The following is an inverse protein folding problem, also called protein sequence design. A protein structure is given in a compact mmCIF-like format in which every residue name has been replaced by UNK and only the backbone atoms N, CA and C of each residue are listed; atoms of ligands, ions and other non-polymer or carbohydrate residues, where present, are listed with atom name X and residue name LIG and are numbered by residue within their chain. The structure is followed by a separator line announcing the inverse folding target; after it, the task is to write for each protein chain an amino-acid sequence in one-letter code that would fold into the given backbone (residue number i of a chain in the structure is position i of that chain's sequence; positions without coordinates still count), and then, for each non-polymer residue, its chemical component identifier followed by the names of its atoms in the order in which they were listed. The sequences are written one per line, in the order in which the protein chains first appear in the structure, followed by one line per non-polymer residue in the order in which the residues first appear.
data_IF_980133041863
#
_entry.id   IF_980133041863
#
_cell.length_a   1.000
_cell.length_b   1.000
_cell.length_c   1.000
_cell.angle_alpha   90.00
_cell.angle_beta   90.00
_cell.angle_gamma   90.00
#
_symmetry.space_group_name_H-M   'P 1'
#
loop_
_entity.id
_entity.type
_entity.pdbx_description
1 polymer ?
#
# COMPACT_ATOMS: atom_id res chain seq x y z
N UNK A 1 7.97 19.55 7.23
CA UNK A 1 8.29 17.97 7.45
C UNK A 1 6.79 17.51 8.10
N UNK A 2 6.06 17.40 6.89
CA UNK A 2 4.45 16.67 7.03
C UNK A 2 4.16 15.12 6.34
N UNK A 3 4.68 14.73 5.35
CA UNK A 3 4.49 14.22 4.85
C UNK A 3 4.66 12.17 4.87
N UNK A 4 5.32 11.72 5.89
CA UNK A 4 5.03 10.24 6.45
C UNK A 4 3.85 9.77 7.10
N UNK A 5 3.33 10.41 7.73
CA UNK A 5 2.17 10.29 8.28
C UNK A 5 0.67 9.98 7.38
N UNK A 6 0.49 10.58 6.13
CA UNK A 6 -0.31 10.71 5.85
C UNK A 6 -0.56 9.24 4.83
N UNK A 7 0.66 8.81 4.46
CA UNK A 7 0.77 7.77 3.80
C UNK A 7 0.12 6.64 4.74
N UNK A 8 0.19 6.49 6.40
CA UNK A 8 0.75 5.53 6.62
C UNK A 8 -1.31 5.65 7.30
N UNK A 9 -1.99 6.75 7.70
CA UNK A 9 -3.20 6.93 8.13
C UNK A 9 -4.22 6.29 7.09
N UNK A 10 -3.78 6.54 5.76
CA UNK A 10 -4.36 6.01 4.44
C UNK A 10 -4.27 4.46 4.58
N UNK A 11 -2.92 3.91 4.42
CA UNK A 11 -3.08 2.12 4.59
C UNK A 11 -3.86 1.99 5.52
N UNK A 12 -3.89 1.97 6.82
CA UNK A 12 -4.54 1.79 8.16
C UNK A 12 -6.34 2.13 7.72
N UNK A 13 -6.57 2.71 6.86
CA UNK A 13 -8.01 2.74 6.39
C UNK A 13 -8.59 1.82 5.12
N UNK A 14 -7.77 1.08 4.80
CA UNK A 14 -7.82 0.27 4.14
C UNK A 14 -7.58 -1.53 4.78
N UNK A 15 -7.02 -1.09 6.10
CA UNK A 15 -6.07 -2.77 6.93
C UNK A 15 -5.12 -3.24 6.63
N UNK A 16 -4.42 -2.05 6.01
CA UNK A 16 -3.16 -2.25 5.41
C UNK A 16 -2.12 -1.62 6.35
N UNK A 17 -1.21 -2.88 6.35
CA UNK A 17 0.36 -2.25 7.08
C UNK A 17 1.44 -2.48 6.24
N UNK A 18 2.87 -1.93 6.43
CA UNK A 18 3.92 -2.23 5.83
C UNK A 18 4.18 -3.77 6.34
N UNK A 19 5.02 -4.60 5.34
CA UNK A 19 5.19 -5.83 5.75
C UNK A 19 4.17 -7.09 5.59
N UNK A 20 2.79 -6.07 5.34
CA UNK A 20 1.79 -7.24 5.29
C UNK A 20 2.15 -7.96 3.28
N UNK A 21 1.81 -8.89 3.06
CA UNK A 21 0.97 -9.55 2.25
C UNK A 21 0.07 -9.49 1.52
N UNK A 22 0.04 -8.61 0.03
CA UNK A 22 -0.91 -8.48 -0.67
C UNK A 22 -1.05 -8.97 -1.76
N UNK A 23 -2.64 -9.03 -2.39
CA UNK A 23 -2.35 -9.12 -3.78
C UNK A 23 -2.60 -8.04 -5.09
N UNK A 24 -2.26 -8.34 -6.13
CA UNK A 24 -2.96 -7.06 -6.97
C UNK A 24 -3.90 -7.95 -8.27
N UNK A 25 -4.33 -8.20 -9.02
CA UNK A 25 -5.00 -8.81 -10.23
C UNK A 25 -3.88 -8.79 -11.28
N UNK A 26 -3.31 -7.91 -11.54
CA UNK A 26 -1.88 -7.93 -12.72
C UNK A 26 -0.94 -8.75 -12.41
N UNK A 27 -0.44 -8.45 -10.89
CA UNK A 27 1.13 -8.49 -10.32
C UNK A 27 0.87 -9.90 -9.61
N UNK A 28 -0.24 -10.47 -9.28
CA UNK A 28 0.08 -11.39 -8.29
C UNK A 28 0.14 -10.92 -7.01
N UNK A 29 0.82 -11.98 -6.34
CA UNK A 29 1.65 -11.69 -4.90
C UNK A 29 2.62 -10.73 -4.20
N UNK A 30 2.41 -9.60 -3.66
CA UNK A 30 3.54 -8.93 -3.02
C UNK A 30 3.28 -8.93 -1.60
N UNK A 31 4.45 -8.29 -1.39
CA UNK A 31 4.74 -7.58 -0.09
C UNK A 31 4.41 -5.85 0.04
N UNK A 32 3.91 -5.20 0.94
CA UNK A 32 4.11 -3.42 1.18
C UNK A 32 5.08 -3.60 2.08
N UNK A 33 5.87 -2.90 1.68
CA UNK A 33 6.72 -1.93 1.65
C UNK A 33 7.15 -0.51 2.44
N UNK A 34 6.12 0.66 1.65
CA UNK A 34 5.88 1.54 2.46
C UNK A 34 4.41 2.33 1.57
N UNK A 35 3.61 3.22 2.77
CA UNK A 35 3.14 4.05 1.64
C UNK A 35 3.48 5.31 1.06
N UNK A 36 3.10 6.13 0.43
CA UNK A 36 3.14 7.20 -0.19
C UNK A 36 1.32 7.84 -0.30
N UNK A 37 2.01 9.39 -0.41
CA UNK A 37 0.36 10.14 -0.44
C UNK A 37 0.48 10.88 0.71
N UNK A 38 0.05 12.49 0.43
CA UNK A 38 -0.53 13.08 1.89
C UNK A 38 -2.18 12.49 2.38
N UNK A 39 -2.34 12.52 3.52
CA UNK A 39 -3.70 12.52 3.84
C UNK A 39 -3.79 13.94 4.78
N UNK A 40 -4.68 14.71 3.94
CA UNK A 40 -5.71 16.00 4.05
C UNK A 40 -4.98 16.80 2.81
N UNK A 41 -5.71 16.71 1.51
CA UNK A 41 -5.88 18.28 1.41
C UNK A 41 -7.48 18.38 1.10
N UNK A 42 -7.79 19.42 1.44
CA UNK A 42 -9.29 19.65 1.33
C UNK A 42 -9.28 19.79 -0.34
N UNK A 43 -10.64 18.79 -0.97
CA UNK A 43 -11.41 18.87 -2.10
C UNK A 43 -10.11 18.23 -3.05
N UNK A 44 -8.76 17.73 -3.31
CA UNK A 44 -8.34 17.09 -4.19
C UNK A 44 -8.03 15.69 -3.65
N UNK A 45 -8.61 14.87 -4.75
CA UNK A 45 -8.36 13.80 -4.64
C UNK A 45 -7.23 13.36 -4.93
N UNK A 46 -6.64 12.65 -3.46
CA UNK A 46 -5.69 12.56 -3.70
C UNK A 46 -5.24 10.51 -3.40
N UNK A 47 -4.59 10.13 -4.39
CA UNK A 47 -4.71 8.68 -4.63
C UNK A 47 -3.80 8.54 -3.61
N UNK A 48 -3.79 8.02 -2.20
CA UNK A 48 -2.94 7.35 -1.68
C UNK A 48 -2.53 5.81 -2.31
N UNK A 49 -1.13 5.82 -2.34
CA UNK A 49 -0.53 4.50 -3.02
C UNK A 49 0.28 4.02 -2.17
N UNK A 50 0.99 2.83 -2.48
CA UNK A 50 2.19 2.10 -1.59
C UNK A 50 3.03 1.42 -2.47
N UNK A 51 4.28 1.05 -2.08
CA UNK A 51 4.89 0.70 -2.69
C UNK A 51 5.03 -0.98 -2.39
N UNK A 52 4.53 -1.95 -3.36
CA UNK A 52 4.96 -3.39 -3.68
C UNK A 52 5.88 -3.95 -3.79
N UNK A 53 6.60 -4.54 -3.14
CA UNK A 53 7.28 -5.71 -4.21
C UNK A 53 6.84 -6.41 -4.27
N UNK A 54 6.76 -7.15 -5.16
CA UNK A 54 5.97 -8.06 -6.55
C UNK A 54 6.94 -9.39 -6.88
N UNK A 55 6.71 -10.71 -5.97
CA UNK A 55 7.98 -12.15 -5.64
C UNK A 55 8.06 -12.71 -7.12
N UNK A 56 7.06 -12.36 -7.68
CA UNK A 56 7.04 -13.30 -9.43
C UNK A 56 7.42 -12.34 -10.23
N UNK A 57 7.64 -11.02 -10.37
CA UNK A 57 8.09 -9.83 -11.10
C UNK A 57 9.68 -9.68 -10.45
N UNK A 58 9.95 -10.05 -9.18
CA UNK A 58 11.10 -9.37 -8.84
C UNK A 58 11.19 -7.62 -8.35
N UNK A 59 10.28 -7.20 -9.29
CA UNK A 59 10.44 -5.72 -9.15
C UNK A 59 9.34 -4.82 -8.15
N UNK A 60 10.08 -3.74 -7.46
CA UNK A 60 9.38 -3.04 -6.48
C UNK A 60 8.32 -2.23 -7.37
N UNK A 61 7.12 -1.75 -7.23
CA UNK A 61 6.21 -0.99 -8.08
C UNK A 61 5.43 0.11 -7.40
N UNK A 62 4.92 0.93 -7.63
CA UNK A 62 4.43 1.86 -6.77
C UNK A 62 2.44 1.44 -7.14
N UNK A 63 1.59 1.50 -6.30
CA UNK A 63 -0.02 0.74 -6.81
C UNK A 63 -0.80 1.77 -5.81
N UNK A 64 -1.76 1.90 -6.11
CA UNK A 64 -2.70 2.38 -5.48
C UNK A 64 -3.63 1.75 -4.49
N UNK A 65 -3.50 2.06 -3.37
CA UNK A 65 -4.66 1.26 -1.83
C UNK A 65 -5.42 0.15 -2.74
N UNK A 66 -6.51 1.00 -3.91
CA UNK A 66 -7.26 0.28 -4.24
C UNK A 66 -7.17 -0.87 -5.14
N UNK A 67 -5.92 -0.88 -5.38
CA UNK A 67 -5.83 -2.00 -6.39
C UNK A 67 -5.41 -3.10 -5.76
N UNK A 68 -5.06 -3.00 -4.57
CA UNK A 68 -4.07 -4.03 -3.82
C UNK A 68 -5.41 -5.10 -2.43
N UNK A 69 -5.47 -6.29 -2.06
CA UNK A 69 -6.01 -6.79 -1.10
C UNK A 69 -5.13 -7.32 -0.31
N UNK A 70 -5.31 -7.16 0.84
CA UNK A 70 -5.00 -7.98 2.22
C UNK A 70 -4.91 -9.75 1.80
N UNK A 71 -4.19 -10.27 2.16
CA UNK A 71 -4.18 -11.96 1.97
C UNK A 71 -4.03 -12.13 3.39
N UNK A 72 -5.32 -12.89 3.62
CA UNK A 72 -5.25 -13.00 5.05
C UNK A 72 -4.66 -14.62 5.51
N UNK A 73 -4.21 -14.78 6.67
CA UNK A 73 -2.85 -16.11 6.88
C UNK A 73 -2.33 -16.13 7.42
N UNK A 74 -1.35 -14.92 6.67
CA UNK A 74 0.14 -14.18 7.30
C UNK A 74 0.25 -12.56 7.70
N UNK A 75 -0.06 -12.41 8.68
CA UNK A 75 0.28 -11.16 9.60
C UNK A 75 1.96 -11.03 9.65
N UNK A 76 1.75 -9.73 10.48
CA UNK A 76 3.11 -9.29 10.26
C UNK A 76 3.15 -10.32 11.99
N UNK A 77 4.12 -10.71 12.20
CA UNK A 77 4.93 -11.77 13.06
C UNK A 77 5.42 -10.87 14.37
#
# INVERSE_FOLDING_TARGET
MLAQDGGKAAGASYGLEIGDRVRHPDHGLGRLLAFSGASEVAGASEVASATVFFGGLRERRETPLSEVEKVAGFGPS
#
